data_IF_836625728889
#
_entry.id   IF_836625728889
#
_cell.length_a   1.000
_cell.length_b   1.000
_cell.length_c   1.000
_cell.angle_alpha   90.00
_cell.angle_beta   90.00
_cell.angle_gamma   90.00
#
_symmetry.space_group_name_H-M   'P 1'
#
loop_
_entity.id
_entity.type
_entity.pdbx_description
1 polymer ?
#
# COMPACT_ATOMS: atom_id res chain seq x y z
N UNK A 1 47.83 -23.14 -43.74
CA UNK A 1 48.58 -22.68 -42.63
C UNK A 1 48.20 -21.90 -41.56
N UNK A 2 48.13 -22.32 -40.54
CA UNK A 2 47.18 -21.58 -39.24
C UNK A 2 47.90 -20.78 -38.55
N UNK A 3 47.53 -19.54 -38.18
CA UNK A 3 48.09 -18.38 -37.60
C UNK A 3 47.55 -18.28 -36.51
N UNK A 4 48.04 -18.60 -34.69
CA UNK A 4 47.30 -18.33 -33.92
C UNK A 4 47.43 -16.69 -33.50
N UNK A 5 47.01 -16.25 -33.02
CA UNK A 5 46.77 -14.96 -32.06
C UNK A 5 46.72 -14.97 -30.96
N UNK A 6 47.17 -15.07 -29.63
CA UNK A 6 47.01 -15.16 -28.37
C UNK A 6 46.95 -13.80 -27.76
N UNK A 7 45.64 -13.38 -27.20
CA UNK A 7 44.87 -11.61 -26.84
C UNK A 7 44.98 -12.49 -25.19
N UNK A 8 45.64 -11.24 -24.57
CA UNK A 8 45.50 -11.19 -22.67
C UNK A 8 44.38 -10.70 -22.37
N UNK A 9 43.42 -10.86 -22.25
CA UNK A 9 42.31 -9.64 -21.45
C UNK A 9 42.55 -9.74 -19.94
N UNK A 10 42.11 -8.74 -19.53
CA UNK A 10 41.97 -8.40 -17.75
C UNK A 10 40.65 -7.71 -17.75
N UNK A 11 39.51 -8.74 -17.04
CA UNK A 11 38.45 -8.93 -16.27
C UNK A 11 38.34 -8.46 -14.90
N UNK A 12 38.06 -7.14 -14.62
CA UNK A 12 37.23 -7.18 -13.06
C UNK A 12 36.32 -7.32 -13.03
N UNK A 13 35.94 -7.62 -11.66
CA UNK A 13 34.28 -8.37 -11.23
C UNK A 13 33.79 -7.08 -11.31
N UNK A 14 32.79 -6.96 -11.79
CA UNK A 14 31.45 -5.85 -11.54
C UNK A 14 30.90 -5.94 -9.92
N UNK A 15 30.74 -4.76 -9.58
CA UNK A 15 30.88 -4.45 -8.20
C UNK A 15 29.05 -4.74 -7.97
N UNK A 16 29.18 -5.70 -6.79
CA UNK A 16 27.31 -5.83 -6.28
C UNK A 16 26.83 -4.34 -5.50
N UNK A 17 26.60 -4.13 -6.02
CA UNK A 17 24.74 -3.07 -4.85
C UNK A 17 23.78 -3.67 -4.37
N UNK A 18 23.88 -2.97 -3.51
CA UNK A 18 22.73 -3.42 -2.32
C UNK A 18 20.88 -2.97 -2.62
N UNK A 19 20.14 -3.55 -2.54
CA UNK A 19 18.78 -2.88 -2.93
C UNK A 19 18.53 -1.40 -2.65
N UNK A 20 19.09 -1.39 -1.09
CA UNK A 20 19.27 0.19 -0.98
C UNK A 20 19.59 1.22 -1.69
N UNK A 21 20.93 0.86 -1.76
CA UNK A 21 21.75 1.81 -3.09
C UNK A 21 20.71 1.63 -4.39
N UNK A 22 20.87 0.28 -4.91
CA UNK A 22 19.83 0.18 -6.20
C UNK A 22 18.97 1.60 -6.26
N UNK A 23 18.32 1.28 -5.60
CA UNK A 23 17.27 2.23 -5.40
C UNK A 23 17.30 3.77 -5.95
N UNK A 24 18.40 4.05 -5.52
CA UNK A 24 18.65 5.70 -5.60
C UNK A 24 19.63 5.92 -7.31
N UNK A 25 19.88 4.64 -7.62
CA UNK A 25 20.34 4.73 -9.09
C UNK A 25 19.32 5.29 -10.09
N UNK A 26 19.84 5.89 -11.44
CA UNK A 26 19.56 6.12 -12.52
C UNK A 26 18.83 4.98 -13.06
N UNK A 27 17.60 5.13 -13.64
CA UNK A 27 16.91 4.27 -14.41
C UNK A 27 17.91 4.02 -15.70
N UNK A 28 18.22 2.55 -16.23
CA UNK A 28 18.33 2.24 -17.12
C UNK A 28 20.07 1.91 -17.34
N UNK A 29 20.30 2.21 -15.82
CA UNK A 29 22.01 1.64 -15.55
C UNK A 29 21.78 0.26 -14.85
N UNK A 30 22.89 -0.40 -15.44
CA UNK A 30 23.04 -1.35 -15.68
C UNK A 30 23.58 -1.91 -13.99
N UNK A 31 23.24 -2.87 -13.21
CA UNK A 31 23.57 -3.36 -11.92
C UNK A 31 23.85 -4.96 -11.63
N UNK A 32 24.01 -4.99 -10.80
CA UNK A 32 24.16 -5.97 -10.15
C UNK A 32 23.74 -6.28 -8.60
N UNK A 33 22.72 -7.08 -8.60
CA UNK A 33 22.19 -7.19 -7.15
C UNK A 33 22.93 -8.78 -6.96
N UNK A 34 22.76 -9.09 -5.28
CA UNK A 34 22.82 -10.08 -4.86
C UNK A 34 21.87 -10.29 -3.61
N UNK A 35 21.25 -11.46 -3.94
CA UNK A 35 20.13 -11.72 -2.55
C UNK A 35 19.44 -13.40 -3.03
N UNK A 36 18.52 -13.64 -2.18
CA UNK A 36 17.52 -14.46 -2.05
C UNK A 36 16.52 -14.21 -2.95
N UNK A 37 15.97 -15.35 -3.44
CA UNK A 37 14.64 -14.78 -3.81
C UNK A 37 13.58 -15.83 -2.69
N UNK A 38 12.72 -15.00 -2.38
CA UNK A 38 12.08 -14.93 -1.51
C UNK A 38 10.34 -15.41 -1.68
N UNK A 39 9.88 -14.91 -2.83
CA UNK A 39 8.62 -14.78 -3.93
C UNK A 39 8.51 -15.27 -4.72
N UNK A 40 8.25 -15.98 -5.62
CA UNK A 40 7.34 -15.73 -7.05
C UNK A 40 5.76 -14.51 -6.75
N UNK A 41 5.40 -13.84 -7.61
CA UNK A 41 4.65 -13.29 -7.59
C UNK A 41 4.04 -13.88 -9.05
N UNK A 42 2.81 -14.31 -9.45
CA UNK A 42 2.95 -14.75 -10.59
C UNK A 42 2.37 -13.27 -11.59
N UNK A 43 2.61 -13.80 -12.65
CA UNK A 43 2.40 -12.93 -13.84
C UNK A 43 3.13 -11.67 -13.58
N UNK A 44 3.89 -11.24 -12.31
CA UNK A 44 4.65 -10.01 -12.23
C UNK A 44 5.94 -10.39 -12.08
N UNK A 45 6.67 -11.21 -11.80
CA UNK A 45 8.39 -11.87 -11.54
C UNK A 45 8.09 -12.29 -9.56
N UNK A 46 9.85 -12.07 -9.41
CA UNK A 46 9.82 -12.53 -8.54
C UNK A 46 10.45 -11.43 -7.29
N UNK A 47 10.21 -11.26 -5.88
CA UNK A 47 10.69 -10.82 -4.72
C UNK A 47 12.41 -11.07 -4.93
N UNK A 48 12.90 -10.57 -4.72
CA UNK A 48 14.88 -10.57 -4.35
C UNK A 48 14.50 -9.91 -2.86
N UNK A 49 15.19 -10.41 -2.01
CA UNK A 49 15.39 -10.01 -0.76
C UNK A 49 17.17 -9.90 -0.54
N UNK A 50 17.86 -8.69 0.01
CA UNK A 50 19.09 -8.68 0.56
C UNK A 50 19.20 -8.25 2.28
N UNK A 51 20.40 -7.68 2.84
CA UNK A 51 20.46 -7.22 4.06
C UNK A 51 19.78 -5.77 3.88
N UNK A 52 20.01 -5.23 2.82
CA UNK A 52 19.13 -3.74 2.79
C UNK A 52 17.64 -3.40 2.53
N UNK A 53 17.24 -4.54 2.07
CA UNK A 53 15.76 -4.06 1.52
C UNK A 53 15.56 -5.35 0.87
N UNK A 54 14.38 -5.24 0.54
CA UNK A 54 13.24 -6.21 -0.60
C UNK A 54 12.81 -5.33 -1.83
N UNK A 55 12.85 -6.32 -3.09
CA UNK A 55 12.96 -5.15 -4.35
C UNK A 55 11.92 -6.64 -5.58
N UNK A 56 10.97 -6.34 -6.50
CA UNK A 56 11.04 -6.54 -7.30
C UNK A 56 11.91 -7.07 -8.37
N UNK A 57 11.75 -7.85 -9.41
CA UNK A 57 12.83 -8.59 -9.85
C UNK A 57 11.80 -8.96 -11.64
N UNK A 58 11.32 -8.32 -12.74
CA UNK A 58 10.82 -8.69 -13.42
C UNK A 58 11.73 -9.28 -14.92
N UNK A 59 10.81 -10.03 -15.75
CA UNK A 59 11.76 -10.63 -16.77
C UNK A 59 13.16 -11.54 -16.89
N UNK A 60 12.54 -12.49 -15.55
CA UNK A 60 13.74 -13.58 -15.20
C UNK A 60 12.67 -14.57 -15.34
N UNK A 61 13.28 -15.88 -15.77
CA UNK A 61 12.46 -17.30 -15.52
C UNK A 61 13.13 -18.43 -15.08
N UNK A 62 12.66 -19.45 -14.55
CA UNK A 62 13.26 -20.49 -14.31
C UNK A 62 14.06 -20.25 -12.67
N UNK A 63 13.45 -19.14 -11.95
CA UNK A 63 13.85 -19.13 -10.86
C UNK A 63 13.11 -20.05 -9.73
N UNK A 64 13.69 -19.90 -7.90
CA UNK A 64 13.07 -20.66 -7.37
C UNK A 64 13.06 -20.02 -6.13
N UNK A 65 11.94 -20.42 -5.04
CA UNK A 65 12.31 -19.62 -3.98
C UNK A 65 13.19 -20.33 -3.12
N UNK A 66 13.98 -19.44 -2.08
CA UNK A 66 15.44 -20.22 -1.74
C UNK A 66 15.98 -20.34 -2.29
N UNK A 67 16.77 -20.00 -3.44
CA UNK A 67 18.14 -19.85 -4.37
C UNK A 67 18.48 -18.10 -3.80
N UNK A 68 19.78 -18.42 -3.42
CA UNK A 68 20.65 -17.30 -3.42
C UNK A 68 21.11 -16.96 -4.76
N UNK A 69 21.49 -15.74 -5.11
CA UNK A 69 21.51 -15.81 -6.78
C UNK A 69 22.24 -14.55 -6.57
N UNK A 70 23.40 -14.28 -7.71
CA UNK A 70 23.92 -12.93 -8.48
C UNK A 70 23.44 -12.74 -10.17
N UNK A 71 22.42 -11.48 -9.85
CA UNK A 71 21.40 -11.20 -10.88
C UNK A 71 22.24 -9.84 -11.43
N UNK A 72 22.10 -9.75 -12.88
CA UNK A 72 22.33 -8.39 -13.92
C UNK A 72 21.15 -8.34 -14.55
N UNK A 73 20.49 -6.88 -13.98
CA UNK A 73 19.92 -6.19 -14.95
C UNK A 73 19.55 -4.78 -15.19
N UNK A 74 18.76 -3.99 -15.64
CA UNK A 74 19.30 -2.85 -15.00
C UNK A 74 17.75 -2.20 -14.35
N UNK A 75 18.54 -0.67 -13.75
CA UNK A 75 17.13 -0.22 -13.15
C UNK A 75 16.19 0.03 -14.15
N UNK A 76 14.58 0.20 -13.51
CA UNK A 76 13.51 0.43 -14.54
C UNK A 76 12.32 0.64 -13.21
N UNK A 77 12.02 2.01 -14.07
CA UNK A 77 11.00 2.81 -12.93
C UNK A 77 9.37 3.34 -13.51
N UNK A 78 8.46 3.58 -13.02
CA UNK A 78 7.51 4.32 -13.53
C UNK A 78 6.37 4.84 -12.46
N UNK A 79 6.15 5.82 -12.14
CA UNK A 79 5.33 6.68 -10.93
C UNK A 79 6.13 6.12 -9.65
N UNK A 80 7.41 6.12 -9.83
CA UNK A 80 8.32 5.87 -8.61
C UNK A 80 8.29 4.79 -8.27
N UNK A 81 7.81 4.01 -9.04
CA UNK A 81 8.12 2.49 -8.25
C UNK A 81 9.20 1.69 -9.30
N UNK A 82 10.54 1.17 -8.57
CA UNK A 82 11.13 0.71 -8.73
C UNK A 82 10.93 -0.88 -8.99
N UNK A 83 12.10 -1.59 -10.34
CA UNK A 83 12.66 -2.76 -10.17
C UNK A 83 13.37 -3.19 -11.21
N UNK A 84 14.00 -4.43 -10.76
CA UNK A 84 15.38 -4.97 -11.54
C UNK A 84 14.57 -5.40 -12.79
N UNK A 85 15.30 -4.80 -13.95
CA UNK A 85 14.34 -5.32 -15.39
C UNK A 85 15.38 -6.17 -15.97
N UNK A 86 14.96 -7.20 -16.46
CA UNK A 86 15.54 -8.61 -17.04
C UNK A 86 15.59 -8.91 -18.54
N UNK A 87 14.22 -7.60 -19.23
CA UNK A 87 14.05 -7.35 -20.53
C UNK A 87 15.24 -6.98 -20.96
N UNK A 88 16.21 -6.93 -20.97
CA UNK A 88 17.37 -6.06 -21.94
C UNK A 88 18.38 -6.59 -21.75
N UNK A 89 19.23 -6.89 -22.78
CA UNK A 89 20.67 -7.49 -22.24
C UNK A 89 21.60 -6.61 -21.92
N UNK A 90 22.81 -6.71 -20.98
CA UNK A 90 22.72 -7.40 -20.31
C UNK A 90 21.84 -8.41 -18.65
N UNK A 91 20.77 -9.13 -19.04
CA UNK A 91 20.16 -9.71 -18.07
C UNK A 91 20.69 -10.94 -17.93
N UNK A 92 21.15 -11.46 -16.67
CA UNK A 92 21.14 -12.83 -16.48
C UNK A 92 21.57 -13.31 -15.02
N UNK A 93 21.32 -14.30 -14.49
CA UNK A 93 21.69 -14.56 -13.13
C UNK A 93 22.37 -16.14 -12.91
N UNK A 94 23.10 -15.86 -11.95
CA UNK A 94 23.88 -17.19 -11.42
C UNK A 94 23.48 -17.14 -9.85
N UNK A 95 22.93 -18.81 -9.90
CA UNK A 95 22.77 -19.71 -8.82
C UNK A 95 24.34 -19.72 -7.89
N UNK A 96 24.06 -19.21 -6.85
CA UNK A 96 25.23 -19.42 -5.74
C UNK A 96 24.86 -20.44 -4.72
N UNK A 97 23.70 -20.80 -4.39
CA UNK A 97 22.90 -21.36 -3.16
C UNK A 97 21.69 -21.77 -3.63
N UNK A 98 21.42 -23.15 -3.40
CA UNK A 98 19.76 -23.80 -3.02
C UNK A 98 19.42 -23.89 -1.72
N UNK A 99 18.07 -23.35 -1.42
CA UNK A 99 17.50 -24.25 -0.37
C UNK A 99 17.53 -23.81 0.83
N UNK A 100 18.56 -22.06 0.46
CA UNK A 100 18.66 -20.72 1.83
C UNK A 100 17.60 -20.41 2.36
N UNK A 101 17.74 -20.75 3.73
CA UNK A 101 16.80 -20.20 4.87
C UNK A 101 16.84 -18.85 5.02
N UNK A 102 15.35 -17.91 4.41
CA UNK A 102 15.03 -16.40 4.44
C UNK A 102 14.46 -16.27 5.71
N UNK A 103 13.95 -15.04 6.26
CA UNK A 103 13.22 -14.85 7.34
C UNK A 103 12.76 -13.28 6.35
N UNK A 104 11.04 -13.34 6.88
CA UNK A 104 11.25 -12.13 6.46
C UNK A 104 10.21 -11.17 7.55
N UNK A 105 11.10 -10.01 7.85
CA UNK A 105 10.38 -9.39 9.39
C UNK A 105 8.80 -8.81 8.70
N UNK A 106 8.10 -9.23 9.22
CA UNK A 106 6.75 -8.50 9.53
C UNK A 106 6.99 -7.69 10.12
N UNK A 107 6.32 -6.37 9.88
CA UNK A 107 6.01 -5.04 10.13
C UNK A 107 4.07 -4.58 10.27
N UNK A 108 4.13 -4.45 11.86
CA UNK A 108 2.83 -4.50 12.06
C UNK A 108 2.47 -2.11 11.15
N UNK A 109 1.62 -2.19 10.80
CA UNK A 109 1.03 -0.94 10.06
C UNK A 109 -0.78 -0.83 10.26
N UNK A 110 -0.98 0.10 10.16
CA UNK A 110 -2.23 0.70 10.24
C UNK A 110 -2.34 1.59 8.72
N UNK A 111 -3.90 1.15 8.39
CA UNK A 111 -3.91 2.28 6.97
C UNK A 111 -3.89 3.37 7.16
N UNK A 112 -3.91 4.28 8.10
CA UNK A 112 -3.68 5.80 8.46
C UNK A 112 -1.67 5.62 8.36
N UNK A 113 -0.99 4.96 9.07
CA UNK A 113 0.46 4.54 8.45
C UNK A 113 0.87 4.40 6.87
N UNK A 114 -0.30 3.58 6.14
CA UNK A 114 0.08 3.73 4.66
C UNK A 114 -0.58 4.73 3.88
N UNK A 115 -1.53 5.54 4.44
CA UNK A 115 -2.20 6.71 3.72
C UNK A 115 -1.31 8.07 3.54
N UNK A 116 -0.49 8.24 5.13
CA UNK A 116 0.93 8.85 5.43
C UNK A 116 1.98 9.05 4.85
N UNK A 117 2.49 8.14 4.29
CA UNK A 117 3.45 7.62 3.06
C UNK A 117 3.44 8.29 1.95
N UNK A 118 4.16 9.55 1.96
CA UNK A 118 4.19 10.19 0.94
C UNK A 118 4.17 9.92 -0.69
N UNK A 119 3.08 10.04 -1.49
CA UNK A 119 2.86 9.29 -2.85
C UNK A 119 4.50 10.04 -3.77
N UNK A 120 4.44 8.80 -4.57
CA UNK A 120 5.50 9.41 -5.40
C UNK A 120 6.96 9.65 -4.74
N UNK A 121 7.24 9.08 -3.57
CA UNK A 121 8.95 8.97 -3.54
C UNK A 121 9.28 7.51 -3.18
N UNK A 122 10.52 7.58 -3.14
CA UNK A 122 10.84 6.10 -3.60
C UNK A 122 10.76 5.38 -1.54
N UNK A 123 9.97 4.62 -1.36
CA UNK A 123 9.78 3.34 -0.57
C UNK A 123 9.79 2.35 -1.11
N UNK A 124 10.86 1.74 0.51
CA UNK A 124 11.16 0.16 0.11
C UNK A 124 9.74 -0.70 0.15
N UNK A 125 10.38 -2.05 -0.69
CA UNK A 125 9.08 -2.87 -0.18
C UNK A 125 9.08 -3.39 1.22
N UNK A 126 8.02 -3.36 1.95
CA UNK A 126 7.81 -3.82 2.93
C UNK A 126 6.70 -5.13 3.33
N UNK A 127 6.91 -6.16 4.18
CA UNK A 127 6.23 -7.34 4.56
C UNK A 127 5.82 -6.61 5.54
N UNK A 128 4.22 -6.22 5.20
CA UNK A 128 3.67 -6.00 6.78
C UNK A 128 2.13 -6.61 7.39
N UNK A 129 1.75 -6.28 8.33
CA UNK A 129 0.22 -6.53 8.90
C UNK A 129 -0.69 -5.45 8.68
N UNK A 130 -1.90 -5.33 8.15
CA UNK A 130 -2.52 -4.18 8.05
C UNK A 130 -3.98 -5.07 8.46
N UNK A 131 -4.74 -4.44 9.49
CA UNK A 131 -5.94 -4.34 9.37
C UNK A 131 -7.29 -3.67 8.72
N UNK A 132 -8.10 -4.00 8.77
CA UNK A 132 -9.26 -3.20 7.99
C UNK A 132 -10.65 -4.02 7.48
N UNK A 133 -11.64 -3.64 6.91
CA UNK A 133 -12.49 -3.91 6.12
C UNK A 133 -12.39 -4.54 4.92
N UNK A 134 -12.72 -5.80 4.49
CA UNK A 134 -11.86 -6.13 3.33
C UNK A 134 -13.25 -5.86 2.36
N UNK A 135 -13.63 -5.34 1.36
CA UNK A 135 -14.37 -5.25 0.23
C UNK A 135 -14.11 -5.62 -0.92
N UNK A 136 -15.03 -6.54 -2.40
CA UNK A 136 -14.81 -6.04 -3.76
C UNK A 136 -15.30 -4.96 -4.51
N UNK A 137 -14.60 -3.76 -5.17
CA UNK A 137 -14.83 -3.19 -5.83
C UNK A 137 -15.37 -3.46 -6.86
N UNK A 138 -17.17 -3.72 -7.58
CA UNK A 138 -17.32 -4.23 -8.93
C UNK A 138 -16.97 -3.54 -10.53
N UNK A 139 -16.12 -1.85 -9.87
CA UNK A 139 -15.71 -1.38 -11.00
C UNK A 139 -14.79 -1.35 -11.63
N UNK A 140 -13.69 -1.81 -10.28
CA UNK A 140 -12.64 -2.17 -11.16
C UNK A 140 -12.31 -3.83 -10.70
N UNK A 141 -13.10 -4.59 -10.27
CA UNK A 141 -12.89 -5.92 -10.66
C UNK A 141 -11.69 -6.25 -9.35
N UNK A 142 -11.70 -5.93 -8.54
CA UNK A 142 -10.78 -5.52 -7.54
C UNK A 142 -10.67 -5.73 -6.04
N UNK A 143 -9.97 -6.25 -5.17
CA UNK A 143 -10.33 -6.03 -3.35
C UNK A 143 -9.32 -4.71 -2.92
N UNK A 144 -9.90 -4.54 -1.87
CA UNK A 144 -9.56 -3.31 -1.10
C UNK A 144 -9.58 -3.55 0.62
N UNK A 145 -8.89 -3.32 1.02
CA UNK A 145 -8.62 -2.74 2.59
C UNK A 145 -9.22 -1.41 2.94
N UNK A 146 -10.15 -1.14 3.97
CA UNK A 146 -10.72 -0.05 4.42
C UNK A 146 -10.58 0.56 5.62
N UNK A 147 -10.75 1.30 6.27
CA UNK A 147 -11.13 1.80 7.18
C UNK A 147 -12.45 2.87 7.35
N UNK A 148 -12.83 3.32 6.30
CA UNK A 148 -13.43 3.90 5.64
C UNK A 148 -12.97 5.45 5.21
N UNK A 149 -11.82 5.77 5.96
CA UNK A 149 -11.17 6.94 4.96
C UNK A 149 -10.10 6.62 3.63
N UNK A 150 -8.98 5.52 4.49
CA UNK A 150 -7.87 5.50 2.94
C UNK A 150 -8.38 3.68 2.89
N UNK A 151 -8.29 4.11 1.60
CA UNK A 151 -8.60 2.79 0.93
C UNK A 151 -6.84 2.06 0.36
N UNK A 152 -6.31 0.82 0.26
CA UNK A 152 -5.54 0.34 0.10
C UNK A 152 -5.56 -0.89 -0.60
N UNK A 153 -5.43 -0.70 -1.99
CA UNK A 153 -5.47 -1.51 -3.07
C UNK A 153 -5.16 -3.37 -3.24
N UNK A 154 -5.51 -4.08 -2.86
CA UNK A 154 -4.80 -5.75 -3.11
C UNK A 154 -4.81 -6.10 -4.24
N UNK A 155 -3.62 -6.45 -5.01
CA UNK A 155 -3.13 -7.14 -6.01
C UNK A 155 -3.08 -8.81 -5.11
N UNK A 156 -4.14 -9.55 -5.68
CA UNK A 156 -3.70 -11.03 -5.73
C UNK A 156 -2.59 -11.96 -6.31
N UNK A 157 -2.09 -12.43 -5.79
CA UNK A 157 -0.37 -13.14 -6.47
C UNK A 157 -1.30 -14.00 -7.55
N UNK A 158 -2.53 -14.63 -6.94
CA UNK A 158 -3.12 -16.03 -7.78
C UNK A 158 -4.35 -16.19 -7.94
N UNK A 159 -4.87 -17.31 -8.69
CA UNK A 159 -6.59 -17.11 -8.36
C UNK A 159 -7.22 -17.93 -7.00
N UNK A 160 -5.55 -18.59 -6.43
CA UNK A 160 -5.45 -19.19 -4.58
C UNK A 160 -5.91 -18.31 -4.20
N UNK A 161 -4.92 -16.86 -4.21
CA UNK A 161 -4.73 -15.93 -3.20
C UNK A 161 -6.42 -14.74 -3.31
N UNK A 162 -7.09 -15.04 -4.77
CA UNK A 162 -7.91 -14.33 -5.24
C UNK A 162 -9.05 -15.00 -4.28
N UNK A 163 -9.04 -16.38 -4.62
CA UNK A 163 -10.74 -17.21 -3.49
C UNK A 163 -10.75 -17.13 -1.94
N UNK A 164 -9.13 -16.69 -1.79
CA UNK A 164 -8.97 -16.23 -0.22
C UNK A 164 -9.69 -15.28 0.09
N UNK A 165 -9.23 -14.29 -0.73
CA UNK A 165 -9.82 -13.02 -0.18
C UNK A 165 -11.35 -12.84 -0.48
N UNK A 166 -11.97 -13.85 -1.92
CA UNK A 166 -13.51 -13.71 -1.50
C UNK A 166 -14.01 -14.09 0.00
N UNK A 167 -13.37 -15.12 0.17
CA UNK A 167 -13.89 -16.01 1.52
C UNK A 167 -13.61 -15.04 2.69
N UNK A 168 -13.62 -13.72 2.65
CA UNK A 168 -13.20 -12.81 3.46
C UNK A 168 -13.66 -11.37 3.33
N UNK A 169 -14.52 -11.54 2.18
CA UNK A 169 -15.22 -10.55 1.72
C UNK A 169 -16.26 -10.02 2.87
N UNK A 170 -16.35 -8.40 3.14
CA UNK A 170 -17.45 -8.18 3.86
C UNK A 170 -17.06 -8.15 5.30
N UNK A 171 -15.37 -8.59 5.84
CA UNK A 171 -15.93 -8.72 7.22
C UNK A 171 -14.35 -8.07 7.39
N UNK A 172 -13.84 -7.60 8.64
CA UNK A 172 -12.84 -6.53 9.57
C UNK A 172 -12.18 -8.20 9.56
N UNK A 173 -10.74 -7.87 8.77
CA UNK A 173 -9.45 -8.81 8.77
C UNK A 173 -8.13 -8.01 8.78
N UNK A 174 -7.39 -8.84 9.50
CA UNK A 174 -5.65 -8.80 9.26
C UNK A 174 -4.99 -9.96 8.39
N UNK A 175 -4.48 -9.07 7.90
CA UNK A 175 -3.96 -9.19 6.17
C UNK A 175 -2.62 -9.32 5.97
N UNK A 176 -1.83 -10.16 6.02
CA UNK A 176 0.08 -10.11 5.47
C UNK A 176 0.07 -9.79 3.98
N UNK A 177 0.45 -8.77 3.78
CA UNK A 177 0.75 -8.19 2.36
C UNK A 177 2.30 -7.48 2.45
N UNK A 178 2.85 -7.43 1.02
CA UNK A 178 4.16 -6.61 0.38
C UNK A 178 3.20 -5.48 0.31
N UNK A 179 4.00 -3.95 0.78
CA UNK A 179 3.71 -2.53 0.06
C UNK A 179 4.52 -2.69 -0.75
N UNK A 180 3.75 -2.40 -2.22
CA UNK A 180 4.68 -2.71 -3.05
C UNK A 180 4.51 -0.83 -4.03
N UNK A 181 3.62 -0.81 -4.21
CA UNK A 181 3.51 1.13 -5.42
C UNK A 181 1.60 1.86 -4.78
N UNK A 182 2.57 2.95 -5.68
CA UNK A 182 1.04 3.77 -5.21
C UNK A 182 0.70 4.35 -6.67
N UNK A 183 -0.21 4.28 -6.89
CA UNK A 183 -0.97 3.91 -8.67
C UNK A 183 -2.44 5.05 -8.69
N UNK A 184 -3.21 4.93 -9.78
CA UNK A 184 -4.70 5.42 -10.03
C UNK A 184 -4.96 4.76 -10.32
N UNK A 185 -5.83 4.25 -9.31
CA UNK A 185 -7.05 2.76 -9.57
C UNK A 185 -8.49 3.58 -9.89
N UNK A 186 -9.38 2.78 -9.81
CA UNK A 186 -10.76 3.47 -10.34
C UNK A 186 -11.28 4.32 -9.38
N UNK A 187 -10.94 3.77 -7.84
CA UNK A 187 -11.44 5.01 -6.92
C UNK A 187 -10.39 6.06 -6.56
N UNK A 188 -9.41 6.12 -7.62
CA UNK A 188 -8.76 7.26 -7.38
C UNK A 188 -7.20 6.85 -6.83
N UNK A 189 -6.32 7.77 -6.47
CA UNK A 189 -4.81 7.54 -6.26
C UNK A 189 -4.77 6.84 -4.82
N UNK A 190 -4.14 5.44 -4.68
CA UNK A 190 -3.81 4.68 -3.50
C UNK A 190 -2.95 3.92 -3.59
N UNK A 191 -1.92 3.45 -2.03
CA UNK A 191 -1.16 2.35 -2.22
C UNK A 191 -1.84 1.32 -2.63
N UNK A 192 -0.96 0.28 -2.78
CA UNK A 192 -1.57 -0.98 -3.49
C UNK A 192 -0.34 -2.08 -2.56
N UNK A 193 -1.11 -2.99 -2.66
CA UNK A 193 0.25 -4.13 -1.32
C UNK A 193 -0.53 -5.70 -1.84
N UNK A 194 0.54 -6.50 -2.00
CA UNK A 194 0.84 -7.56 -3.33
C UNK A 194 0.09 -8.60 -1.68
N UNK A 195 -0.65 -9.60 -2.15
CA UNK A 195 -1.45 -10.29 -1.41
C UNK A 195 -0.87 -12.17 -1.88
N UNK A 196 -0.05 -12.55 -1.03
CA UNK A 196 0.38 -13.88 -1.72
C UNK A 196 -0.64 -15.24 -1.68
N UNK A 197 -1.46 -15.04 -0.22
CA UNK A 197 -2.66 -15.79 -0.04
C UNK A 197 -2.02 -17.29 0.74
N UNK A 198 -1.05 -16.97 1.33
CA UNK A 198 -0.17 -18.44 2.00
C UNK A 198 -1.30 -18.70 3.12
N UNK A 199 -1.38 -19.86 3.97
CA UNK A 199 -2.26 -20.32 5.03
C UNK A 199 -1.94 -19.35 6.26
N UNK A 200 -2.74 -18.82 6.81
CA UNK A 200 -2.30 -17.32 8.06
C UNK A 200 -1.85 -16.07 7.36
N UNK A 201 -1.87 -15.93 5.87
CA UNK A 201 -1.66 -14.75 5.71
C UNK A 201 -2.99 -13.58 5.79
N UNK A 202 -4.37 -14.37 6.13
CA UNK A 202 -5.43 -13.60 6.59
C UNK A 202 -5.98 -14.23 7.69
N UNK A 203 -6.44 -13.36 8.40
CA UNK A 203 -7.49 -13.66 9.09
C UNK A 203 -8.57 -12.81 9.46
N UNK A 204 -10.43 -13.37 9.60
CA UNK A 204 -11.32 -12.42 10.64
C UNK A 204 -10.71 -12.14 11.95
N UNK A 205 -10.68 -10.95 11.95
CA UNK A 205 -10.22 -10.02 13.43
C UNK A 205 -11.61 -9.15 13.58
N UNK A 206 -12.44 -9.02 14.47
CA UNK A 206 -13.40 -8.14 14.65
C UNK A 206 -12.67 -6.86 15.06
N UNK A 207 -12.70 -5.73 15.06
CA UNK A 207 -12.50 -4.74 15.53
C UNK A 207 -13.48 -4.85 16.97
N UNK A 208 -12.93 -4.07 18.19
CA UNK A 208 -13.85 -3.94 19.17
C UNK A 208 -14.59 -2.60 18.65
N UNK A 209 -15.27 -2.37 19.87
CA UNK A 209 -16.44 -1.02 19.58
C UNK A 209 -15.58 0.03 20.04
N UNK A 210 -14.52 0.18 21.11
CA UNK A 210 -13.47 1.82 20.80
C UNK A 210 -12.71 1.74 19.82
N UNK A 211 -12.12 0.80 18.98
CA UNK A 211 -11.70 0.73 17.46
C UNK A 211 -12.37 1.07 16.70
N UNK A 212 -13.57 0.51 16.59
CA UNK A 212 -14.67 1.14 15.26
C UNK A 212 -14.68 2.80 15.81
N UNK A 213 -15.33 3.23 17.39
CA UNK A 213 -15.68 4.37 17.45
C UNK A 213 -14.52 5.48 16.89
N UNK A 214 -13.05 5.06 17.40
CA UNK A 214 -11.73 5.84 16.67
C UNK A 214 -12.14 5.83 15.20
N UNK A 215 -11.87 4.94 14.47
CA UNK A 215 -12.22 5.05 13.21
C UNK A 215 -13.34 5.93 12.77
N UNK A 216 -14.63 5.59 13.61
CA UNK A 216 -15.71 6.39 12.93
C UNK A 216 -15.42 8.19 13.58
N UNK A 217 -14.53 8.19 14.64
CA UNK A 217 -14.26 9.63 14.82
C UNK A 217 -13.22 10.00 13.49
N UNK A 218 -12.30 9.58 12.90
CA UNK A 218 -11.08 9.52 11.74
C UNK A 218 -12.09 10.17 10.69
N UNK A 219 -12.85 9.42 10.92
CA UNK A 219 -13.87 9.69 9.47
C UNK A 219 -14.68 10.89 9.55
N UNK A 220 -15.38 11.04 10.85
CA UNK A 220 -15.55 12.49 10.40
C UNK A 220 -14.93 13.92 11.15
N UNK A 221 -13.69 13.60 11.48
CA UNK A 221 -13.02 14.56 11.62
C UNK A 221 -12.14 14.71 9.77
N UNK A 222 -11.63 13.85 9.27
CA UNK A 222 -11.75 14.01 7.57
C UNK A 222 -12.66 14.51 6.93
N UNK A 223 -13.62 13.89 7.15
CA UNK A 223 -15.24 14.61 6.36
C UNK A 223 -15.43 16.17 6.62
N UNK A 224 -15.03 16.53 7.73
CA UNK A 224 -15.02 18.20 8.47
C UNK A 224 -13.86 18.85 8.30
N UNK A 225 -12.73 17.88 8.15
CA UNK A 225 -11.51 18.87 7.72
C UNK A 225 -11.06 19.71 6.73
N UNK A 226 -12.10 20.91 6.53
CA UNK A 226 -12.47 21.55 5.29
C UNK A 226 -12.24 22.99 5.22
N UNK A 227 -11.94 23.77 4.17
CA UNK A 227 -11.90 25.24 3.85
C UNK A 227 -13.59 25.71 4.07
N UNK A 228 -14.20 25.95 5.44
CA UNK A 228 -15.54 26.83 5.24
C UNK A 228 -15.78 27.86 4.81
N UNK A 229 -16.09 28.23 3.50
CA UNK A 229 -16.59 29.49 3.00
C UNK A 229 -17.76 29.81 3.21
N UNK A 230 -18.10 31.33 3.61
CA UNK A 230 -19.22 31.86 3.99
C UNK A 230 -20.27 31.49 3.49
N UNK A 231 -21.34 31.26 3.61
CA UNK A 231 -22.62 31.07 2.68
C UNK A 231 -22.60 29.88 1.73
N UNK A 232 -21.64 29.17 2.12
CA UNK A 232 -21.66 27.86 1.86
C UNK A 232 -22.07 26.58 2.48
N UNK A 233 -22.68 25.78 1.50
CA UNK A 233 -23.53 24.52 2.62
C UNK A 233 -22.44 23.34 2.43
N UNK A 234 -21.90 22.68 3.40
CA UNK A 234 -21.27 21.70 3.71
C UNK A 234 -21.98 20.22 4.01
N UNK A 235 -21.96 19.32 2.83
CA UNK A 235 -22.76 18.26 3.08
C UNK A 235 -21.72 17.54 4.00
N UNK A 236 -22.18 16.72 4.90
CA UNK A 236 -21.44 15.74 5.87
C UNK A 236 -22.31 14.50 5.77
N UNK A 237 -21.63 13.38 6.56
CA UNK A 237 -22.19 11.89 5.98
C UNK A 237 -22.82 11.79 7.29
N UNK A 238 -23.79 11.58 7.40
CA UNK A 238 -24.71 10.79 9.14
C UNK A 238 -24.20 9.56 9.66
N UNK A 239 -23.54 8.95 9.03
CA UNK A 239 -23.15 8.05 9.14
C UNK A 239 -21.89 6.87 8.80
N UNK A 240 -21.08 6.63 9.28
CA UNK A 240 -20.16 5.80 9.01
C UNK A 240 -20.29 4.54 7.69
N UNK A 241 -19.64 4.60 6.51
CA UNK A 241 -19.62 4.07 5.17
C UNK A 241 -19.31 2.51 5.58
N UNK A 242 -18.81 2.11 6.63
CA UNK A 242 -18.93 0.95 6.81
C UNK A 242 -19.49 0.38 7.93
N UNK A 243 -19.71 0.85 8.86
CA UNK A 243 -19.98 0.58 10.22
C UNK A 243 -21.16 1.00 10.78
N UNK A 244 -21.78 1.95 9.94
CA UNK A 244 -23.09 2.65 10.04
C UNK A 244 -23.43 3.44 11.33
N UNK A 245 -23.99 3.39 11.89
CA UNK A 245 -24.34 4.24 13.08
C UNK A 245 -24.65 5.45 12.80
N UNK A 246 -24.85 6.65 13.74
CA UNK A 246 -25.16 7.70 13.87
C UNK A 246 -23.89 9.42 14.20
N UNK A 247 -23.89 9.77 13.45
CA UNK A 247 -22.65 10.93 13.40
C UNK A 247 -24.07 12.11 13.55
N UNK A 248 -23.74 12.81 14.67
CA UNK A 248 -24.51 13.77 15.20
C UNK A 248 -23.52 15.05 15.40
N UNK A 249 -24.32 16.31 14.49
CA UNK A 249 -23.18 17.20 15.25
C UNK A 249 -24.48 18.67 15.79
N UNK A 250 -23.59 19.20 16.46
CA UNK A 250 -24.25 20.54 17.30
C UNK A 250 -23.49 21.34 17.08
N UNK A 251 -24.41 22.85 17.46
CA UNK A 251 -23.63 23.87 17.71
C UNK A 251 -23.62 24.68 19.04
N UNK A 252 -22.20 24.62 19.27
CA UNK A 252 -21.79 25.44 21.02
C UNK A 252 -21.05 26.52 20.96
N UNK A 253 -21.35 26.86 22.36
CA UNK A 253 -20.34 28.97 22.48
C UNK A 253 -21.04 29.55 22.19
N UNK A 254 -20.18 30.73 21.45
CA UNK A 254 -20.45 32.22 21.80
C UNK A 254 -20.55 32.28 20.24
N UNK A 255 -20.51 31.94 19.03
CA UNK A 255 -20.08 32.15 18.42
C UNK A 255 -21.37 31.48 17.05
N UNK A 256 -22.52 30.11 18.06
CA UNK A 256 -23.09 29.74 17.51
C UNK A 256 -24.10 29.96 16.67
N UNK A 257 -24.35 30.87 16.48
CA UNK A 257 -25.29 32.50 15.86
C UNK A 257 -24.90 32.42 14.62
N UNK A 258 -23.16 32.15 14.04
CA UNK A 258 -22.74 32.20 12.49
C UNK A 258 -22.93 31.40 12.07
N UNK A 259 -23.27 30.19 12.64
CA UNK A 259 -23.08 28.76 11.96
C UNK A 259 -24.64 28.20 11.75
N UNK A 260 -25.00 27.08 11.13
CA UNK A 260 -26.33 26.34 11.30
C UNK A 260 -26.07 24.91 10.86
N UNK A 261 -26.89 24.10 11.36
CA UNK A 261 -26.86 22.88 10.80
C UNK A 261 -28.42 22.39 10.80
N UNK A 262 -28.60 21.89 9.85
CA UNK A 262 -29.92 21.27 9.04
C UNK A 262 -29.64 20.09 8.33
N UNK A 263 -30.42 18.89 9.50
CA UNK A 263 -30.18 17.78 8.36
C UNK A 263 -28.51 17.35 8.76
N UNK A 264 -27.93 17.01 7.27
CA UNK A 264 -26.92 16.77 6.81
C UNK A 264 -25.90 17.48 6.52
N UNK A 265 -26.08 19.27 6.64
CA UNK A 265 -25.69 20.21 6.10
C UNK A 265 -25.11 21.07 7.13
N UNK A 266 -23.86 21.56 6.85
CA UNK A 266 -23.72 22.39 7.78
C UNK A 266 -23.29 23.54 7.16
N UNK A 267 -23.30 24.80 7.81
CA UNK A 267 -23.17 26.15 7.19
C UNK A 267 -22.31 27.66 7.85
N UNK A 268 -21.88 28.17 7.36
CA UNK A 268 -21.05 29.47 8.18
C UNK A 268 -21.80 30.73 7.41
N UNK A 269 -22.61 31.21 8.19
CA UNK A 269 -23.09 32.48 7.96
C UNK A 269 -22.83 33.76 8.05
N UNK A 270 -22.81 34.74 7.33
CA UNK A 270 -22.04 36.19 7.40
C UNK A 270 -21.44 36.39 8.99
N UNK A 271 -19.92 36.12 8.81
CA UNK A 271 -18.83 36.48 9.75
C UNK A 271 -18.94 37.94 9.90
N UNK A 272 -18.36 38.66 10.92
CA UNK A 272 -18.42 39.72 10.87
C UNK A 272 -16.83 40.18 11.37
N UNK A 273 -16.08 38.72 10.90
CA UNK A 273 -14.52 38.54 10.81
C UNK A 273 -13.95 36.95 11.26
N UNK A 274 -12.83 37.18 11.89
CA UNK A 274 -11.97 35.97 12.50
C UNK A 274 -12.41 35.58 14.08
N UNK A 275 -13.47 34.91 14.12
CA UNK A 275 -14.11 33.86 15.16
C UNK A 275 -13.67 32.25 15.05
N UNK A 276 -14.25 31.75 16.17
CA UNK A 276 -14.48 30.45 16.50
C UNK A 276 -15.36 29.53 16.88
N UNK A 277 -15.62 28.40 16.36
CA UNK A 277 -17.07 28.04 16.23
C UNK A 277 -17.13 26.59 16.91
N UNK A 278 -17.58 26.25 18.03
CA UNK A 278 -17.28 24.93 18.69
C UNK A 278 -18.33 24.37 17.91
N UNK A 279 -18.01 23.09 17.73
CA UNK A 279 -18.52 22.08 16.94
C UNK A 279 -18.72 20.93 18.08
N UNK A 280 -19.58 20.56 18.50
CA UNK A 280 -19.98 19.30 19.59
C UNK A 280 -20.14 17.73 18.46
N UNK A 281 -19.73 16.71 18.59
CA UNK A 281 -19.65 15.76 17.49
C UNK A 281 -20.04 14.67 18.66
N UNK A 282 -21.54 14.36 18.48
CA UNK A 282 -21.60 12.95 18.93
C UNK A 282 -21.74 11.71 18.03
N UNK A 283 -21.37 10.59 18.11
CA UNK A 283 -20.66 9.43 17.55
C UNK A 283 -21.43 8.89 18.21
N UNK A 284 -22.46 8.04 17.58
CA UNK A 284 -22.53 6.29 18.39
C UNK A 284 -22.77 5.10 17.39
N UNK A 285 -22.01 4.07 17.92
CA UNK A 285 -22.33 2.87 17.12
C UNK A 285 -23.32 2.85 17.01
N UNK A 286 -23.88 1.94 15.77
CA UNK A 286 -25.21 0.80 14.94
C UNK A 286 -24.47 -0.51 15.23
N UNK A 287 -25.88 -1.22 15.12
CA UNK A 287 -25.66 -2.62 14.22
C UNK A 287 -25.00 -2.44 13.15
N UNK A 288 -24.24 -3.50 12.65
CA UNK A 288 -23.84 -3.49 11.38
C UNK A 288 -25.12 -4.16 10.37
N UNK A 289 -25.38 -3.16 9.38
CA UNK A 289 -26.38 -2.86 8.23
C UNK A 289 -25.46 -4.77 7.73
#
# INVERSE_FOLDING_TARGET
>A
MTVVHTFNLTVNPYPVTTIFDFRMMADFEVVKLHGVIIEEVANLGYILQDSSGMIMIKGYHDLQVGWEITIFGHKDSYNNICWLSGYSTPSQYNVINTGVSFTVPVTPMTLQDIGDITPYTEHPMVYTTIRGRLYYSSADEFYYLTDGVTDVYIYHANFGAQNTLQAFEGQDVEIKVYLNDYNSHFLGENWSVIFMGKPGDIQAIPFTDAEILEMMYDYVHFDLDHVYVENKIKMFSPAHPIYGGTIELALNGLNAEYAYIFENQFAITDIPGDLWIDLEITITKGAET
#
